data_IF_100702784117
#
_entry.id   IF_100702784117
#
_cell.length_a   1.000
_cell.length_b   1.000
_cell.length_c   1.000
_cell.angle_alpha   90.00
_cell.angle_beta   90.00
_cell.angle_gamma   90.00
#
_symmetry.space_group_name_H-M   'P 1'
#
loop_
_entity.id
_entity.type
_entity.pdbx_description
1 polymer ?
#
# COMPACT_ATOMS: atom_id res chain seq x y z
N UNK A 1 -42.94 -4.17 -17.66
CA UNK A 1 -41.93 -4.17 -17.43
C UNK A 1 -40.66 -3.88 -16.68
N UNK A 2 -41.18 -4.23 -14.96
CA UNK A 2 -40.41 -3.69 -13.46
C UNK A 2 -39.59 -4.86 -13.40
N UNK A 3 -39.21 -5.91 -13.99
CA UNK A 3 -38.38 -6.67 -14.41
C UNK A 3 -37.31 -6.96 -15.22
N UNK A 4 -37.91 -5.85 -16.31
CA UNK A 4 -36.50 -5.07 -17.13
C UNK A 4 -35.76 -4.10 -16.61
N UNK A 5 -36.27 -3.02 -16.09
CA UNK A 5 -35.98 -2.11 -15.50
C UNK A 5 -35.43 -2.01 -14.19
N UNK A 6 -35.55 -3.27 -13.16
CA UNK A 6 -34.45 -4.09 -12.06
C UNK A 6 -33.42 -4.47 -12.31
N UNK A 7 -33.70 -5.24 -13.40
CA UNK A 7 -32.69 -5.87 -14.08
C UNK A 7 -31.22 -4.87 -14.41
N UNK A 8 -32.01 -4.19 -15.48
CA UNK A 8 -31.00 -2.72 -15.64
C UNK A 8 -30.04 -2.29 -14.64
N UNK A 9 -30.85 -1.81 -13.43
CA UNK A 9 -30.51 -1.02 -12.44
C UNK A 9 -29.26 -1.91 -11.74
N UNK A 10 -29.68 -3.37 -11.54
CA UNK A 10 -28.83 -4.02 -10.90
C UNK A 10 -27.46 -4.39 -12.03
N UNK A 11 -27.84 -4.39 -13.43
CA UNK A 11 -26.77 -4.60 -14.12
C UNK A 11 -25.71 -3.24 -13.96
N UNK A 12 -26.02 -1.88 -13.84
CA UNK A 12 -25.45 -0.81 -13.81
C UNK A 12 -24.36 -0.98 -12.46
N UNK A 13 -24.83 -1.09 -11.34
CA UNK A 13 -24.41 -1.37 -9.83
C UNK A 13 -23.14 -2.38 -10.10
N UNK A 14 -23.47 -3.79 -10.67
CA UNK A 14 -22.57 -4.80 -10.80
C UNK A 14 -21.49 -4.06 -11.62
N UNK A 15 -21.80 -3.36 -12.56
CA UNK A 15 -20.87 -2.40 -14.01
C UNK A 15 -19.96 -1.68 -12.79
N UNK A 16 -20.59 -0.68 -11.78
CA UNK A 16 -19.80 0.18 -11.20
C UNK A 16 -18.91 -0.25 -10.31
N UNK A 17 -19.34 -1.49 -9.13
CA UNK A 17 -18.70 -2.58 -8.48
C UNK A 17 -17.55 -3.03 -9.17
N UNK A 18 -17.73 -3.71 -10.18
CA UNK A 18 -16.75 -4.39 -10.87
C UNK A 18 -15.62 -3.12 -11.73
N UNK A 19 -16.23 -2.60 -11.97
CA UNK A 19 -15.25 -1.18 -12.26
C UNK A 19 -14.35 -0.27 -11.13
N UNK A 20 -14.85 -0.33 -10.32
CA UNK A 20 -13.76 0.35 -8.89
C UNK A 20 -12.97 -0.54 -8.23
N UNK A 21 -13.36 -2.10 -8.87
CA UNK A 21 -12.82 -3.28 -7.89
C UNK A 21 -11.27 -3.36 -8.89
N UNK A 22 -11.83 -3.13 -10.51
CA UNK A 22 -10.51 -3.31 -11.57
C UNK A 22 -9.44 -2.26 -10.88
N UNK A 23 -9.74 -0.77 -11.20
CA UNK A 23 -9.46 0.29 -10.66
C UNK A 23 -8.92 0.27 -9.70
N UNK A 24 -9.58 -0.01 -8.38
CA UNK A 24 -9.00 -0.25 -7.30
C UNK A 24 -7.52 -1.20 -7.01
N UNK A 25 -7.72 -2.60 -7.84
CA UNK A 25 -6.19 -3.57 -8.28
C UNK A 25 -5.07 -2.84 -8.58
N UNK A 26 -5.73 -2.71 -10.16
CA UNK A 26 -4.82 -1.65 -10.89
C UNK A 26 -3.75 -0.53 -10.39
N UNK A 27 -4.53 0.62 -9.29
CA UNK A 27 -3.71 1.36 -8.78
C UNK A 27 -2.89 0.93 -7.55
N UNK A 28 -3.73 -0.41 -6.78
CA UNK A 28 -2.83 -1.06 -5.77
C UNK A 28 -1.22 -1.48 -6.37
N UNK A 29 -1.23 -1.98 -7.50
CA UNK A 29 0.09 -2.69 -8.15
C UNK A 29 0.76 -1.34 -8.41
N UNK A 30 0.59 -0.37 -8.88
CA UNK A 30 1.13 0.70 -9.24
C UNK A 30 1.82 1.18 -8.32
N UNK A 31 1.06 1.28 -7.38
CA UNK A 31 1.46 1.88 -5.89
C UNK A 31 2.48 0.95 -5.02
N UNK A 32 2.46 -0.11 -5.21
CA UNK A 32 3.32 -1.52 -4.66
C UNK A 32 4.68 -1.34 -6.18
N UNK A 33 4.47 -1.02 -6.75
CA UNK A 33 6.24 -0.60 -8.21
C UNK A 33 6.88 1.01 -7.20
N UNK A 34 5.89 1.63 -6.62
CA UNK A 34 6.07 3.05 -6.51
C UNK A 34 7.03 2.81 -5.48
N UNK A 35 6.35 1.67 -4.84
CA UNK A 35 6.72 1.58 -3.31
C UNK A 35 8.28 0.59 -3.30
N UNK A 36 8.10 0.08 -4.40
CA UNK A 36 9.41 -0.81 -4.67
C UNK A 36 10.73 -0.06 -5.11
N UNK A 37 10.10 0.55 -6.38
CA UNK A 37 10.91 1.53 -6.41
C UNK A 37 11.55 2.71 -5.62
N UNK A 38 11.07 3.29 -4.95
CA UNK A 38 11.60 4.38 -3.69
C UNK A 38 12.33 3.42 -2.97
N UNK A 39 11.83 2.63 -2.11
CA UNK A 39 12.42 1.70 -1.03
C UNK A 39 14.21 1.28 -1.76
N UNK A 40 14.04 0.86 -2.98
CA UNK A 40 15.65 0.35 -3.94
C UNK A 40 16.32 1.21 -4.09
N UNK A 41 15.69 2.27 -3.77
CA UNK A 41 16.70 3.57 -4.65
C UNK A 41 16.91 4.31 -3.03
N UNK A 42 16.13 4.33 -1.78
CA UNK A 42 16.77 4.62 -0.76
C UNK A 42 18.00 3.81 -0.58
N UNK A 43 17.58 2.39 -0.45
CA UNK A 43 18.83 1.41 -0.21
C UNK A 43 20.19 1.57 -0.87
N UNK A 44 20.26 2.47 -2.13
CA UNK A 44 21.34 2.78 -2.87
C UNK A 44 21.98 3.88 -2.40
N UNK A 45 20.78 4.67 -2.27
CA UNK A 45 21.64 6.14 -1.46
C UNK A 45 21.91 6.11 -0.38
N UNK A 46 21.64 5.06 0.56
CA UNK A 46 22.14 4.70 1.97
C UNK A 46 23.19 3.66 2.19
N UNK A 47 23.62 3.00 0.76
CA UNK A 47 24.74 2.12 0.44
C UNK A 47 25.98 2.22 1.64
N UNK A 48 26.45 3.54 1.23
CA UNK A 48 27.28 3.25 1.96
C UNK A 48 27.58 3.47 3.65
N UNK A 49 26.51 3.92 4.33
CA UNK A 49 26.13 4.27 5.47
C UNK A 49 25.94 2.59 6.30
N UNK A 50 25.48 1.57 5.25
CA UNK A 50 24.79 0.30 4.76
C UNK A 50 26.25 -0.50 5.50
N UNK A 51 26.59 -0.11 4.93
CA UNK A 51 28.40 -1.05 4.50
C UNK A 51 28.85 -0.55 5.87
N UNK A 52 29.69 0.62 6.35
CA UNK A 52 30.19 0.78 7.23
C UNK A 52 29.59 -0.01 8.32
N UNK A 53 28.17 0.25 8.79
CA UNK A 53 27.44 -0.32 9.61
C UNK A 53 27.36 -2.22 10.14
N UNK A 54 27.51 -2.95 8.81
CA UNK A 54 27.89 -3.75 8.20
C UNK A 54 29.19 -4.20 8.65
N UNK A 55 30.22 -3.72 8.91
CA UNK A 55 31.50 -3.99 9.11
C UNK A 55 31.39 -4.04 10.31
N UNK A 56 30.84 -2.90 11.12
CA UNK A 56 30.95 -2.69 12.22
C UNK A 56 29.66 -3.71 13.27
N UNK A 57 29.38 -5.26 12.33
CA UNK A 57 29.07 -6.00 13.15
C UNK A 57 27.50 -5.89 13.08
N UNK A 58 26.82 -4.93 12.46
CA UNK A 58 25.40 -4.85 12.69
C UNK A 58 24.68 -6.00 11.87
N UNK A 59 23.88 -6.48 12.40
CA UNK A 59 22.56 -7.36 11.40
C UNK A 59 21.99 -6.84 10.29
N UNK A 60 21.67 -7.23 9.45
CA UNK A 60 20.80 -6.92 8.03
C UNK A 60 19.51 -6.57 9.01
N UNK A 61 18.73 -6.70 10.06
CA UNK A 61 17.51 -7.05 10.82
C UNK A 61 17.77 -5.47 11.13
N UNK A 62 18.55 -5.08 11.77
CA UNK A 62 18.74 -3.25 12.03
C UNK A 62 18.69 -2.15 11.31
N UNK A 63 19.38 -2.73 9.57
CA UNK A 63 19.27 -2.31 8.26
C UNK A 63 17.40 -2.21 7.99
N UNK A 64 16.88 -3.69 8.28
CA UNK A 64 15.95 -3.05 7.92
C UNK A 64 14.44 -2.92 8.64
N UNK A 65 14.63 -2.57 10.33
CA UNK A 65 14.17 -1.90 11.14
C UNK A 65 13.95 -0.26 10.80
N UNK A 66 15.15 0.51 10.78
CA UNK A 66 15.42 2.04 10.31
C UNK A 66 14.27 1.81 9.03
N UNK A 67 14.90 0.99 7.85
CA UNK A 67 14.08 1.71 6.57
C UNK A 67 12.29 1.54 7.02
N UNK A 68 11.91 0.06 7.90
CA UNK A 68 10.51 -0.31 8.13
C UNK A 68 9.98 1.10 8.70
N UNK A 69 10.61 1.79 9.95
CA UNK A 69 10.25 2.89 10.76
C UNK A 69 10.32 3.69 9.66
N UNK A 70 11.34 4.00 9.12
CA UNK A 70 10.97 5.76 8.00
C UNK A 70 9.55 5.07 7.23
N UNK A 71 9.63 4.30 6.49
CA UNK A 71 8.33 4.10 5.84
C UNK A 71 7.22 4.12 6.52
N UNK A 72 7.38 3.56 7.92
CA UNK A 72 5.74 3.13 8.39
C UNK A 72 5.36 5.06 9.24
N UNK A 73 6.06 5.77 9.20
CA UNK A 73 5.98 7.16 9.96
C UNK A 73 5.09 7.71 8.43
N UNK A 74 5.45 7.27 7.68
CA UNK A 74 4.66 8.32 6.50
C UNK A 74 3.54 7.99 6.25
N UNK A 75 3.44 6.09 5.58
CA UNK A 75 2.55 5.58 5.51
C UNK A 75 1.39 5.63 6.69
N UNK A 76 1.39 5.71 7.92
CA UNK A 76 0.32 5.58 8.65
C UNK A 76 -0.56 6.73 8.76
N UNK A 77 -0.09 8.12 8.71
CA UNK A 77 -0.61 9.48 8.51
C UNK A 77 -1.68 9.14 7.00
N UNK A 78 -0.73 9.04 6.17
CA UNK A 78 -1.54 8.82 4.75
C UNK A 78 -2.69 7.89 4.85
N UNK A 79 -2.55 6.63 5.50
CA UNK A 79 -3.88 5.76 5.21
C UNK A 79 -4.55 6.38 6.18
N UNK A 80 -4.51 7.04 7.46
CA UNK A 80 -5.36 8.04 8.19
C UNK A 80 -6.19 9.14 7.26
N UNK A 81 -5.47 9.46 6.44
CA UNK A 81 -6.06 10.35 5.73
C UNK A 81 -7.08 9.57 4.84
N UNK A 82 -6.43 8.66 3.87
CA UNK A 82 -7.37 8.03 3.08
C UNK A 82 -8.31 7.26 3.68
N UNK A 83 -8.36 6.48 4.64
CA UNK A 83 -9.22 5.96 5.33
C UNK A 83 -10.56 7.05 5.81
N UNK A 84 -10.25 8.48 6.23
CA UNK A 84 -11.10 9.77 6.74
C UNK A 84 -11.92 10.15 5.24
N UNK A 85 -11.21 10.39 4.24
CA UNK A 85 -11.35 10.77 2.57
C UNK A 85 -12.44 9.67 2.32
N UNK A 86 -12.64 8.33 2.20
CA UNK A 86 -13.11 6.91 2.21
C UNK A 86 -14.44 7.31 2.85
N UNK A 87 -14.27 7.60 4.11
CA UNK A 87 -15.49 7.63 4.84
C UNK A 87 -16.66 9.09 4.79
N UNK A 88 -15.78 9.92 4.33
CA UNK A 88 -16.54 11.62 4.08
C UNK A 88 -17.75 10.99 2.19
N UNK A 89 -16.54 10.50 1.25
CA UNK A 89 -17.20 9.82 0.06
C UNK A 89 -18.03 8.69 0.05
N UNK A 90 -17.79 7.92 1.08
CA UNK A 90 -19.18 7.23 1.42
C UNK A 90 -20.19 7.27 2.22
N UNK A 91 -20.38 8.20 2.85
CA UNK A 91 -20.85 8.30 3.61
C UNK A 91 -22.01 9.24 2.57
N UNK A 92 -21.47 10.43 2.19
CA UNK A 92 -22.00 11.24 0.89
C UNK A 92 -23.02 10.83 0.03
N UNK A 93 -22.34 9.25 -0.47
CA UNK A 93 -22.97 8.33 -1.30
C UNK A 93 -24.00 7.54 -0.64
N UNK A 94 -23.84 7.33 0.52
CA UNK A 94 -25.11 6.85 0.69
C UNK A 94 -26.25 7.51 1.00
N UNK A 95 -26.07 9.17 1.23
CA UNK A 95 -27.16 9.85 1.45
C UNK A 95 -28.34 9.66 0.06
N UNK A 96 -27.50 9.64 -1.00
CA UNK A 96 -28.69 8.99 -2.13
C UNK A 96 -29.51 8.20 -1.90
N UNK A 97 -29.15 7.49 -0.85
CA UNK A 97 -30.48 5.95 -0.94
C UNK A 97 -31.40 6.40 0.63
N UNK A 98 -32.56 5.50 0.42
CA UNK A 98 -33.29 5.38 1.00
C UNK A 98 -32.91 4.67 2.15
N UNK A 99 -32.47 3.44 1.74
CA UNK A 99 -31.72 2.32 2.66
C UNK A 99 -30.66 2.93 3.18
N UNK A 100 -30.00 2.49 4.34
CA UNK A 100 -28.63 3.32 4.66
C UNK A 100 -28.17 2.36 5.80
N UNK A 101 -26.37 1.60 4.84
CA UNK A 101 -25.76 0.49 5.54
C UNK A 101 -25.45 1.24 6.99
N UNK A 102 -25.41 0.84 7.90
CA UNK A 102 -24.18 1.51 9.19
C UNK A 102 -23.23 1.43 8.75
N UNK A 103 -22.18 2.31 8.47
CA UNK A 103 -20.92 2.55 8.35
C UNK A 103 -20.09 1.95 9.71
N UNK A 104 -19.62 0.55 10.01
CA UNK A 104 -18.82 0.37 10.74
C UNK A 104 -17.49 0.19 11.49
N UNK A 105 -16.87 1.31 12.24
CA UNK A 105 -15.50 1.73 12.37
C UNK A 105 -14.30 0.81 11.99
N UNK A 106 -14.97 -1.05 12.24
CA UNK A 106 -14.25 -1.90 12.29
C UNK A 106 -13.79 -2.22 11.38
N UNK A 107 -14.39 -1.76 9.96
CA UNK A 107 -13.57 -2.01 8.37
C UNK A 107 -12.77 -1.23 7.96
N UNK A 108 -12.82 0.10 8.46
CA UNK A 108 -11.63 1.13 8.43
C UNK A 108 -10.27 0.51 8.91
N UNK A 109 -10.76 0.04 10.38
CA UNK A 109 -9.38 -0.29 11.17
C UNK A 109 -8.99 -1.83 10.43
N UNK A 110 -10.22 -2.78 10.14
CA UNK A 110 -9.16 -3.86 9.30
C UNK A 110 -8.98 -3.68 7.97
N UNK A 111 -8.92 -2.46 7.17
CA UNK A 111 -8.38 -2.01 6.26
C UNK A 111 -7.21 -1.40 6.59
N UNK A 112 -7.15 -0.70 7.48
CA UNK A 112 -6.03 -0.03 7.90
C UNK A 112 -4.95 -1.19 8.03
N UNK A 113 -5.14 -2.47 9.16
CA UNK A 113 -4.06 -3.09 9.72
C UNK A 113 -3.50 -4.00 7.98
N UNK A 114 -4.81 -4.52 7.20
CA UNK A 114 -4.17 -4.77 6.08
C UNK A 114 -2.88 -4.05 5.31
N UNK A 115 -3.49 -2.79 4.96
CA UNK A 115 -2.22 -1.98 4.23
C UNK A 115 -1.16 -1.64 5.02
N UNK A 116 -0.88 -1.54 6.28
CA UNK A 116 0.24 -1.82 6.81
C UNK A 116 1.13 -2.91 7.08
N UNK A 117 0.22 -4.16 6.95
CA UNK A 117 0.87 -5.21 6.76
C UNK A 117 1.57 -5.87 5.19
N UNK A 118 0.70 -5.59 4.43
CA UNK A 118 1.55 -5.06 3.00
C UNK A 118 2.40 -4.14 2.63
N UNK A 119 2.38 -2.85 3.34
CA UNK A 119 3.59 -1.81 2.91
C UNK A 119 4.80 -2.75 4.02
N UNK A 120 4.60 -3.46 4.50
CA UNK A 120 5.54 -3.97 5.94
C UNK A 120 6.31 -4.85 5.08
N UNK A 121 5.56 -5.67 4.60
CA UNK A 121 6.36 -7.15 3.69
C UNK A 121 6.59 -6.32 2.62
N UNK A 122 5.90 -5.70 2.01
CA UNK A 122 6.83 -4.78 0.37
C UNK A 122 7.98 -4.81 1.07
N UNK A 123 8.37 -3.77 1.77
CA UNK A 123 9.42 -3.16 2.41
C UNK A 123 10.49 -4.57 2.75
N UNK A 124 10.25 -5.15 3.74
CA UNK A 124 10.82 -6.56 4.15
C UNK A 124 11.77 -7.41 3.00
N UNK A 125 10.72 -7.47 2.07
CA UNK A 125 11.12 -7.94 0.67
C UNK A 125 11.99 -7.41 0.07
N UNK A 126 11.97 -6.08 -0.18
CA UNK A 126 12.50 -5.38 -1.41
C UNK A 126 14.01 -5.32 -0.49
N UNK A 127 14.00 -4.36 0.91
CA UNK A 127 15.13 -4.28 1.33
C UNK A 127 15.66 -5.49 1.57
N UNK A 128 15.50 -6.98 1.91
CA UNK A 128 16.40 -8.32 2.18
C UNK A 128 16.97 -8.46 0.90
N UNK A 129 16.16 -8.47 -0.33
CA UNK A 129 16.56 -8.85 -1.90
C UNK A 129 17.35 -7.86 -2.38
N UNK A 130 17.57 -6.37 -1.79
CA UNK A 130 18.88 -5.59 -1.86
C UNK A 130 19.97 -5.52 -1.11
N UNK A 131 19.84 -5.67 0.29
CA UNK A 131 20.86 -5.97 0.87
C UNK A 131 21.81 -7.37 1.08
N UNK A 132 20.51 -8.59 0.45
CA UNK A 132 21.38 -9.73 0.31
C UNK A 132 22.00 -10.07 -1.08
N UNK A 133 21.65 -9.08 -2.03
CA UNK A 133 22.37 -8.74 -3.95
C UNK A 133 23.49 -8.77 -3.79
N UNK A 134 24.27 -9.30 -4.18
CA UNK A 134 25.68 -9.17 -3.83
C UNK A 134 25.96 -7.21 -4.52
N UNK A 135 27.06 -6.72 -4.03
CA UNK A 135 26.75 -5.31 -4.38
C UNK A 135 28.18 -5.45 -5.28
N UNK A 136 28.59 -6.47 -5.28
CA UNK A 136 29.66 -6.89 -6.75
C UNK A 136 29.07 -6.32 -7.96
N UNK A 137 27.83 -6.62 -8.34
CA UNK A 137 27.49 -6.65 -9.82
C UNK A 137 26.81 -5.24 -10.41
N UNK A 138 27.15 -4.12 -9.33
CA UNK A 138 26.64 -2.57 -9.25
C UNK A 138 28.00 -2.02 -10.13
N UNK A 139 28.97 -2.49 -9.63
CA UNK A 139 30.64 -2.38 -10.04
C UNK A 139 30.96 -2.23 -11.23
N UNK A 140 30.40 -3.18 -12.40
CA UNK A 140 30.65 -3.41 -13.94
C UNK A 140 30.21 -2.59 -14.97
N UNK A 141 28.95 -1.96 -14.64
CA UNK A 141 28.81 -1.04 -15.42
C UNK A 141 28.50 0.36 -15.23
N UNK A 142 29.99 0.68 -14.73
CA UNK A 142 30.74 2.18 -14.59
C UNK A 142 32.15 1.88 -15.04
#
# INVERSE_FOLDING_TARGET
>A
DYESEFKAQYASQLNFRNGILVAGIVTMIIALFGLVGYTSDEVNRRRKEIAIRKVNGAKVKDILRIFLKDIMKIALPCIIVGDLGAWLIARQWLMSFSEKITMTPLLFIGVTIILLVIIGLSVIINCYKVANSNPVKYLKDE
#
